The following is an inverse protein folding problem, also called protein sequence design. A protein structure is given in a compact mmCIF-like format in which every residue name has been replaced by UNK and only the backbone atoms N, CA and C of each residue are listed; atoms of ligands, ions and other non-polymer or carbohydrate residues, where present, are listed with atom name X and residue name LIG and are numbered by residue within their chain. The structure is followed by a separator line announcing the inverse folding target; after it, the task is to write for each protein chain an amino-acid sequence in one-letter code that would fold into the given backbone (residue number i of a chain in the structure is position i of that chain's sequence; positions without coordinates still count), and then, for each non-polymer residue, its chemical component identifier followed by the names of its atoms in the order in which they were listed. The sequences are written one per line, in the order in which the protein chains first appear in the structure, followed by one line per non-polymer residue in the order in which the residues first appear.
data_IF_084171735798
#
_entry.id   IF_084171735798
#
_cell.length_a   1.000
_cell.length_b   1.000
_cell.length_c   1.000
_cell.angle_alpha   90.00
_cell.angle_beta   90.00
_cell.angle_gamma   90.00
#
_symmetry.space_group_name_H-M   'P 1'
#
loop_
_entity.id
_entity.type
_entity.pdbx_description
1 polymer ?
#
# COMPACT_ATOMS: atom_id res chain seq x y z
N UNK A 1 0.47 10.12 7.58
CA UNK A 1 2.25 9.68 7.37
C UNK A 1 1.81 8.11 6.92
N UNK A 2 2.18 8.01 5.59
CA UNK A 2 2.03 6.63 5.46
C UNK A 2 3.80 6.46 5.17
N UNK A 3 3.77 5.05 6.21
CA UNK A 3 4.61 4.34 6.49
C UNK A 3 5.58 3.98 5.03
N UNK A 4 6.72 4.90 4.49
CA UNK A 4 7.48 4.08 3.59
C UNK A 4 8.75 3.62 3.61
N UNK A 5 7.86 1.88 3.52
CA UNK A 5 9.61 1.51 3.46
C UNK A 5 10.36 1.03 2.27
N UNK A 6 10.50 1.82 1.33
CA UNK A 6 11.45 2.11 0.37
C UNK A 6 12.67 2.74 0.75
N UNK A 7 12.33 4.04 1.94
CA UNK A 7 13.53 5.20 1.87
C UNK A 7 14.26 4.80 3.25
N UNK A 8 13.95 3.67 3.66
CA UNK A 8 15.08 3.29 4.45
C UNK A 8 15.33 1.72 4.41
N UNK A 9 16.53 1.23 3.70
CA UNK A 9 16.80 -0.03 3.60
C UNK A 9 17.72 -0.21 4.64
N UNK A 10 17.92 0.28 5.93
CA UNK A 10 18.25 0.20 6.89
C UNK A 10 17.49 -0.93 8.07
N UNK A 11 15.77 -0.63 8.13
CA UNK A 11 14.99 -0.67 8.63
C UNK A 11 13.92 -1.27 7.94
N UNK A 12 13.95 -1.57 6.37
CA UNK A 12 12.96 -2.53 5.52
C UNK A 12 13.78 -3.96 5.47
N UNK A 13 13.13 -4.90 5.89
CA UNK A 13 13.16 -6.16 5.07
C UNK A 13 13.28 -6.28 3.68
N UNK A 14 13.03 -5.39 2.44
CA UNK A 14 12.63 -5.21 1.30
C UNK A 14 13.27 -5.39 0.25
N UNK A 15 14.46 -4.48 0.37
CA UNK A 15 15.38 -4.87 -0.15
C UNK A 15 16.96 -5.33 0.51
N UNK A 16 16.86 -5.36 2.14
CA UNK A 16 17.62 -5.96 2.90
C UNK A 16 17.21 -7.67 3.21
N UNK A 17 16.07 -7.66 2.50
CA UNK A 17 15.99 -9.65 2.74
C UNK A 17 16.55 -10.02 1.61
N UNK A 18 16.40 -9.37 0.17
CA UNK A 18 16.08 -9.89 -0.79
C UNK A 18 17.81 -9.82 -1.32
N UNK A 19 17.98 -10.17 -2.38
CA UNK A 19 20.11 -10.05 -2.84
C UNK A 19 20.22 -9.06 -3.70
N UNK A 20 19.50 -8.17 -3.77
CA UNK A 20 19.55 -7.03 -4.63
C UNK A 20 20.95 -6.07 -3.43
N UNK A 21 20.87 -6.36 -2.35
CA UNK A 21 21.78 -5.57 -1.29
C UNK A 21 21.99 -6.98 -0.03
N UNK A 22 23.58 -6.41 0.20
CA UNK A 22 24.03 -6.67 1.58
C UNK A 22 24.67 -5.74 2.35
N UNK A 23 24.19 -5.94 3.66
CA UNK A 23 24.37 -4.78 4.25
C UNK A 23 25.24 -4.77 5.78
N UNK A 24 26.18 -4.47 6.03
CA UNK A 24 27.55 -4.74 7.19
C UNK A 24 26.69 -4.84 8.23
N UNK A 25 25.77 -3.98 8.95
CA UNK A 25 25.23 -3.89 10.35
C UNK A 25 24.01 -5.32 10.61
N UNK A 26 24.86 -6.13 11.25
CA UNK A 26 24.15 -7.21 11.67
C UNK A 26 23.08 -7.06 12.32
N UNK A 27 23.00 -5.72 13.25
CA UNK A 27 21.44 -5.31 14.05
C UNK A 27 20.39 -5.52 13.47
N UNK A 28 20.30 -5.34 11.94
CA UNK A 28 19.21 -5.02 11.54
C UNK A 28 18.37 -6.29 11.39
N UNK A 29 16.26 -5.66 11.44
CA UNK A 29 15.82 -6.29 11.13
C UNK A 29 15.96 -7.50 10.32
N UNK A 30 15.94 -7.32 9.26
CA UNK A 30 16.11 -7.94 8.09
C UNK A 30 17.06 -9.17 8.44
N UNK A 31 18.36 -9.14 8.69
CA UNK A 31 19.23 -10.16 9.52
C UNK A 31 18.91 -11.26 9.81
N UNK A 32 17.25 -10.77 10.85
CA UNK A 32 16.65 -12.11 11.37
C UNK A 32 16.03 -12.85 11.28
N UNK A 33 15.66 -11.73 9.61
CA UNK A 33 14.86 -12.85 8.55
C UNK A 33 16.00 -13.77 7.46
N UNK A 34 16.98 -13.07 7.19
CA UNK A 34 17.63 -13.79 6.24
C UNK A 34 18.48 -15.14 7.31
N UNK A 35 18.64 -14.86 8.65
CA UNK A 35 19.47 -16.14 9.34
C UNK A 35 18.00 -17.33 9.43
N UNK A 36 17.16 -16.92 9.34
CA UNK A 36 16.00 -17.89 9.81
C UNK A 36 16.00 -17.78 11.34
N UNK A 37 15.96 -16.47 11.78
CA UNK A 37 15.72 -16.30 13.60
C UNK A 37 14.51 -15.93 13.92
N UNK A 38 14.03 -15.62 12.61
CA UNK A 38 12.19 -15.07 12.81
C UNK A 38 11.32 -16.30 13.13
N UNK A 39 10.59 -15.53 13.98
CA UNK A 39 9.32 -16.82 14.85
C UNK A 39 8.32 -15.83 15.64
N UNK A 40 7.50 -16.58 16.18
CA UNK A 40 6.02 -15.84 16.62
C UNK A 40 6.96 -14.94 17.82
N UNK A 41 7.69 -15.50 18.64
CA UNK A 41 8.12 -14.59 20.15
C UNK A 41 9.05 -13.28 19.48
N UNK A 42 9.76 -13.18 18.14
CA UNK A 42 10.56 -12.93 17.67
C UNK A 42 10.51 -12.04 16.45
N UNK A 43 9.67 -11.06 16.36
CA UNK A 43 9.10 -10.68 14.54
C UNK A 43 9.85 -9.39 14.91
N UNK A 44 10.71 -9.40 13.84
CA UNK A 44 11.46 -8.27 13.15
C UNK A 44 10.71 -7.01 13.19
N UNK A 45 10.03 -7.11 12.17
CA UNK A 45 9.68 -5.94 11.39
C UNK A 45 7.68 -6.29 11.81
N UNK A 46 7.47 -5.54 12.83
CA UNK A 46 5.72 -5.62 13.56
C UNK A 46 5.50 -4.23 13.11
N UNK A 47 4.49 -4.16 11.67
CA UNK A 47 3.72 -3.11 11.91
C UNK A 47 2.01 -3.27 11.96
N UNK A 48 1.63 -4.54 12.04
CA UNK A 48 -0.01 -4.64 12.21
C UNK A 48 -0.39 -3.63 13.23
N UNK A 49 0.21 -3.03 14.59
CA UNK A 49 -0.55 -1.97 15.20
C UNK A 49 -0.28 -0.47 14.63
N UNK A 50 0.56 -0.14 13.86
CA UNK A 50 0.53 0.73 13.17
C UNK A 50 -0.27 1.08 12.38
N UNK A 51 -0.50 -0.31 11.68
CA UNK A 51 -1.33 0.19 10.46
C UNK A 51 -2.80 0.14 10.74
N UNK A 52 -3.31 -0.85 11.89
CA UNK A 52 -4.33 -0.55 12.52
C UNK A 52 -4.91 1.11 12.86
N UNK A 53 -4.10 1.31 13.76
CA UNK A 53 -3.91 2.76 13.99
C UNK A 53 -4.52 3.40 13.22
N UNK A 54 -3.88 3.26 12.09
CA UNK A 54 -3.66 4.62 10.63
C UNK A 54 -5.12 4.48 10.12
N UNK A 55 -5.92 2.99 10.37
CA UNK A 55 -6.95 3.03 9.89
C UNK A 55 -8.37 3.20 10.57
N UNK A 56 -8.00 3.31 11.65
CA UNK A 56 -8.28 4.11 13.21
C UNK A 56 -8.81 5.40 12.93
N UNK A 57 -7.42 5.90 12.75
CA UNK A 57 -7.55 7.66 12.12
C UNK A 57 -8.75 7.89 11.31
N UNK A 58 -8.63 6.91 10.31
CA UNK A 58 -8.85 7.49 8.86
C UNK A 58 -10.43 6.83 8.96
N UNK A 59 -10.85 6.16 9.94
CA UNK A 59 -12.81 5.84 10.56
C UNK A 59 -12.92 6.85 11.23
N UNK A 60 -12.15 7.64 12.63
CA UNK A 60 -12.27 8.69 13.12
C UNK A 60 -12.22 9.79 12.01
N UNK A 61 -11.35 9.99 11.41
CA UNK A 61 -11.89 11.23 10.57
C UNK A 61 -12.89 11.13 9.54
N UNK A 62 -13.31 9.99 8.72
CA UNK A 62 -14.27 9.87 8.07
C UNK A 62 -15.83 10.21 8.91
N UNK A 63 -15.96 9.80 9.92
CA UNK A 63 -17.28 9.53 10.77
C UNK A 63 -17.29 11.10 11.53
N UNK A 64 -16.47 11.67 11.62
CA UNK A 64 -16.41 12.75 11.94
C UNK A 64 -16.84 14.71 10.97
N UNK A 65 -15.93 14.05 9.95
CA UNK A 65 -15.39 15.44 8.94
C UNK A 65 -16.52 16.15 8.88
N UNK A 66 -18.16 15.34 8.45
CA UNK A 66 -19.37 16.25 8.22
C UNK A 66 -19.66 17.06 9.39
N UNK A 67 -19.43 16.59 10.06
CA UNK A 67 -19.55 17.27 11.46
C UNK A 67 -18.94 18.86 11.78
N UNK A 68 -17.80 19.13 10.99
CA UNK A 68 -17.07 20.25 11.00
C UNK A 68 -17.88 21.41 9.76
N UNK A 69 -18.40 22.35 10.65
CA UNK A 69 -18.90 23.59 10.44
C UNK A 69 -18.12 24.81 10.06
N UNK A 70 -17.14 24.53 10.01
CA UNK A 70 -15.84 26.05 9.38
C UNK A 70 -16.22 26.24 8.24
N UNK A 71 -16.63 27.47 8.17
CA UNK A 71 -17.03 28.10 6.98
C UNK A 71 -16.32 28.63 6.00
N UNK A 72 -14.64 28.03 6.05
CA UNK A 72 -13.91 27.79 4.87
C UNK A 72 -13.54 27.07 4.83
N UNK A 73 -14.18 25.92 4.92
CA UNK A 73 -13.79 24.69 4.33
C UNK A 73 -15.67 24.24 3.79
N UNK A 74 -15.16 24.08 2.17
CA UNK A 74 -15.92 23.94 1.23
C UNK A 74 -16.59 22.40 1.81
N UNK A 75 -17.66 22.32 1.15
CA UNK A 75 -18.07 20.51 1.05
C UNK A 75 -17.27 19.92 0.09
N UNK A 76 -17.19 20.37 -0.94
CA UNK A 76 -15.86 19.98 -2.44
C UNK A 76 -14.78 19.51 -1.27
N UNK A 77 -14.30 20.15 -0.84
CA UNK A 77 -13.03 19.66 -0.04
C UNK A 77 -13.03 18.84 0.89
N UNK A 78 -14.00 18.75 1.40
CA UNK A 78 -14.38 17.76 2.54
C UNK A 78 -14.69 16.23 1.71
N UNK A 79 -15.43 15.99 0.61
CA UNK A 79 -15.35 15.13 -0.36
C UNK A 79 -14.31 14.68 -1.14
N UNK A 80 -13.33 15.37 -1.28
CA UNK A 80 -11.38 15.15 -1.64
C UNK A 80 -10.65 14.93 -0.29
N UNK A 81 -10.95 15.41 0.88
CA UNK A 81 -10.34 14.68 1.72
C UNK A 81 -11.17 13.38 2.33
N UNK A 82 -12.30 13.26 2.21
CA UNK A 82 -12.89 11.53 2.30
C UNK A 82 -12.38 10.67 1.04
N UNK A 83 -11.98 11.09 0.41
CA UNK A 83 -11.55 10.14 -0.82
C UNK A 83 -10.06 9.73 -0.63
N UNK A 84 -9.12 11.00 0.11
CA UNK A 84 -7.99 10.93 0.23
C UNK A 84 -7.68 10.20 1.48
N UNK A 85 -8.76 10.23 2.11
CA UNK A 85 -8.85 9.37 3.74
C UNK A 85 -9.12 7.52 3.55
N UNK A 86 -10.24 7.52 2.16
CA UNK A 86 -10.17 5.98 2.31
C UNK A 86 -9.53 5.33 1.35
N UNK A 87 -8.64 6.43 0.68
CA UNK A 87 -7.32 5.64 -0.39
C UNK A 87 -6.38 5.39 0.69
N UNK A 88 -5.92 6.08 1.77
CA UNK A 88 -5.50 5.70 2.87
C UNK A 88 -5.70 4.81 3.45
N UNK A 89 -6.37 4.44 4.14
CA UNK A 89 -7.59 3.42 5.07
C UNK A 89 -6.83 2.35 3.64
N UNK A 90 -7.18 2.12 2.80
CA UNK A 90 -7.07 0.32 2.05
C UNK A 90 -5.30 0.57 1.45
N UNK A 91 -4.79 1.33 1.36
CA UNK A 91 -3.42 1.73 1.34
C UNK A 91 -2.79 0.55 2.99
N UNK A 92 -3.32 1.03 3.69
CA UNK A 92 -2.83 0.38 5.17
C UNK A 92 -3.17 -1.15 5.09
N UNK A 93 -4.73 -1.61 4.22
CA UNK A 93 -4.60 -2.75 4.24
C UNK A 93 -3.84 -3.76 2.88
N UNK A 94 -3.72 -2.78 2.02
CA UNK A 94 -2.56 -3.66 1.64
C UNK A 94 -1.14 -3.93 2.04
N UNK A 95 -0.82 -3.13 2.80
CA UNK A 95 0.27 -3.25 3.17
C UNK A 95 0.33 -3.77 4.50
N UNK A 96 -0.67 -4.56 5.05
CA UNK A 96 -0.85 -5.20 6.28
C UNK A 96 -1.05 -6.42 5.17
N UNK A 97 -1.78 -6.78 4.09
CA UNK A 97 -2.28 -7.71 3.25
C UNK A 97 -0.96 -8.67 2.68
N UNK A 98 0.36 -7.52 2.48
CA UNK A 98 1.37 -8.16 2.25
C UNK A 98 2.45 -8.98 2.79
N UNK A 99 2.26 -8.60 4.41
CA UNK A 99 2.98 -8.93 5.20
C UNK A 99 2.34 -10.09 5.87
N UNK A 100 1.25 -9.67 6.43
CA UNK A 100 0.29 -11.01 7.61
C UNK A 100 -0.59 -11.99 6.67
N UNK A 101 -0.63 -11.86 5.04
CA UNK A 101 -1.80 -12.34 4.23
C UNK A 101 -3.87 -11.94 4.68
N UNK A 102 -4.12 -12.67 5.10
CA UNK A 102 -5.74 -12.32 5.59
C UNK A 102 -5.20 -11.50 6.98
N UNK A 103 -6.36 -10.30 7.08
CA UNK A 103 -6.34 -9.43 8.15
C UNK A 103 -8.15 -8.99 8.31
N UNK A 104 -8.14 -8.73 9.32
CA UNK A 104 -9.73 -8.02 9.82
C UNK A 104 -9.96 -6.77 8.90
N UNK A 105 -10.94 -6.98 8.67
CA UNK A 105 -11.66 -5.67 8.10
C UNK A 105 -12.86 -5.26 8.86
N UNK A 106 -12.23 -3.89 9.24
CA UNK A 106 -12.99 -3.20 10.09
C UNK A 106 -13.95 -2.15 9.60
N UNK A 107 -14.14 -2.24 8.09
CA UNK A 107 -15.30 -1.08 7.57
C UNK A 107 -15.19 0.51 7.76
N UNK A 108 -16.06 1.20 8.45
CA UNK A 108 -16.26 2.10 8.75
C UNK A 108 -16.29 1.93 10.51
N UNK A 109 -16.12 0.66 10.78
CA UNK A 109 -16.47 0.52 12.86
C UNK A 109 -15.53 1.41 13.13
N UNK A 110 -15.83 2.15 14.39
CA UNK A 110 -14.85 2.24 15.29
C UNK A 110 -14.85 1.78 16.38
N UNK A 111 -13.61 0.88 16.77
CA UNK A 111 -14.10 0.05 17.58
C UNK A 111 -13.85 0.65 19.28
N UNK A 112 -15.00 0.60 19.92
CA UNK A 112 -15.05 0.98 21.83
C UNK A 112 -13.54 0.56 22.41
N UNK A 113 -12.99 1.24 22.31
CA UNK A 113 -11.79 0.36 24.01
C UNK A 113 -12.32 0.67 25.14
N UNK A 114 -13.49 1.16 25.43
CA UNK A 114 -13.92 0.30 26.91
C UNK A 114 -14.17 -1.15 26.84
N UNK A 115 -14.62 -1.55 25.88
CA UNK A 115 -14.38 -3.12 25.79
C UNK A 115 -13.05 -4.06 25.92
N UNK A 116 -13.42 -4.96 26.43
CA UNK A 116 -12.24 -5.66 27.10
C UNK A 116 -11.79 -6.45 25.63
N UNK A 117 -10.69 -6.85 25.57
CA UNK A 117 -10.07 -7.92 24.27
C UNK A 117 -10.79 -8.99 24.04
N UNK A 118 -11.56 -9.71 24.67
CA UNK A 118 -12.07 -10.55 24.91
C UNK A 118 -13.61 -10.55 23.82
N UNK A 119 -14.25 -8.85 24.08
CA UNK A 119 -14.98 -8.55 23.34
C UNK A 119 -15.27 -7.84 22.07
N UNK A 120 -13.70 -7.56 21.85
CA UNK A 120 -13.19 -7.50 20.68
C UNK A 120 -12.58 -8.25 20.14
N UNK A 121 -12.43 -9.59 20.37
CA UNK A 121 -11.95 -10.59 18.79
C UNK A 121 -12.90 -10.94 18.23
N UNK A 122 -12.52 -10.79 16.72
CA UNK A 122 -13.04 -11.87 15.54
C UNK A 122 -11.96 -12.53 14.90
N UNK A 123 -13.12 -12.77 14.11
CA UNK A 123 -12.45 -13.61 12.88
C UNK A 123 -11.62 -12.93 11.75
N UNK A 124 -10.45 -13.90 11.39
CA UNK A 124 -9.81 -12.62 10.16
C UNK A 124 -10.71 -12.88 8.89
N UNK A 125 -10.65 -12.11 8.27
CA UNK A 125 -11.41 -11.89 6.92
C UNK A 125 -10.36 -13.32 6.21
N UNK A 126 -11.16 -13.95 5.20
CA UNK A 126 -10.72 -14.47 4.35
C UNK A 126 -9.58 -14.06 3.50
N UNK A 127 -8.53 -14.27 2.72
CA UNK A 127 -7.82 -13.75 1.51
C UNK A 127 -8.50 -12.98 0.63
N UNK A 128 -9.90 -13.54 -0.23
CA UNK A 128 -10.21 -13.12 -1.24
C UNK A 128 -11.77 -12.43 -0.72
N UNK A 129 -11.84 -12.39 0.39
CA UNK A 129 -12.56 -11.35 1.23
C UNK A 129 -11.67 -9.68 1.06
N UNK A 130 -10.79 -9.98 1.65
CA UNK A 130 -9.92 -9.01 1.95
C UNK A 130 -9.42 -8.61 0.52
N UNK A 131 -9.27 -9.21 -0.21
CA UNK A 131 -9.05 -8.35 -1.63
C UNK A 131 -10.00 -7.91 -2.21
N UNK A 132 -11.24 -8.53 -2.18
CA UNK A 132 -12.31 -7.90 -2.67
C UNK A 132 -12.66 -6.40 -2.19
N UNK A 133 -12.56 -6.26 -0.57
CA UNK A 133 -13.16 -5.28 0.13
C UNK A 133 -12.13 -4.29 -0.78
N UNK A 134 -10.42 -4.68 -0.56
CA UNK A 134 -9.48 -3.28 -1.09
C UNK A 134 -10.19 -2.77 -2.41
N UNK A 135 -10.48 -3.81 -3.31
CA UNK A 135 -10.34 -3.87 -4.80
C UNK A 135 -11.82 -2.76 -5.14
N UNK A 136 -12.87 -3.07 -4.02
CA UNK A 136 -14.27 -3.16 -4.53
C UNK A 136 -14.09 -1.10 -4.27
N UNK A 137 -13.68 -1.03 -3.25
CA UNK A 137 -13.37 0.54 -2.47
C UNK A 137 -12.41 1.12 -3.71
N UNK A 138 -11.20 0.78 -3.84
CA UNK A 138 -10.48 1.88 -5.09
C UNK A 138 -11.28 1.74 -6.02
N UNK A 139 -11.98 0.94 -6.59
CA UNK A 139 -13.02 1.20 -7.74
C UNK A 139 -13.79 2.08 -7.68
N UNK A 140 -14.35 1.98 -6.37
CA UNK A 140 -15.24 3.41 -6.40
C UNK A 140 -14.36 4.47 -6.10
N UNK A 141 -13.30 4.60 -5.35
CA UNK A 141 -12.81 5.76 -5.37
C UNK A 141 -12.80 6.09 -6.99
N UNK A 142 -11.87 5.46 -8.22
CA UNK A 142 -12.02 5.65 -9.03
C UNK A 142 -13.20 6.22 -9.91
N UNK A 143 -14.38 6.01 -9.48
CA UNK A 143 -15.44 6.99 -10.12
C UNK A 143 -15.60 7.71 -9.67
N UNK A 144 -15.40 8.27 -8.51
CA UNK A 144 -15.32 9.32 -7.76
C UNK A 144 -15.02 10.67 -8.19
N UNK A 145 -16.06 12.02 -8.26
CA UNK A 145 -15.57 12.97 -9.20
C UNK A 145 -14.23 13.68 -8.47
N UNK A 146 -14.32 13.50 -7.34
CA UNK A 146 -13.48 14.23 -6.01
C UNK A 146 -11.99 13.36 -5.98
N UNK A 147 -11.55 12.01 -6.63
CA UNK A 147 -10.59 11.51 -6.78
C UNK A 147 -10.05 11.86 -8.00
N UNK A 148 -9.09 12.93 -8.26
CA UNK A 148 -8.50 13.35 -9.56
C UNK A 148 -7.75 12.76 -10.26
N UNK A 149 -7.48 12.59 -11.51
CA UNK A 149 -6.69 12.17 -12.33
C UNK A 149 -4.65 12.60 -12.37
N UNK A 150 -4.77 13.73 -12.12
CA UNK A 150 -3.74 14.30 -11.63
C UNK A 150 -4.27 15.54 -10.99
N UNK A 151 -2.67 15.65 -9.97
CA UNK A 151 -3.16 17.23 -9.28
C UNK A 151 -2.09 18.20 -10.02
N UNK A 152 -2.02 19.52 -10.09
CA UNK A 152 -1.64 20.10 -10.66
C UNK A 152 -0.73 21.29 -10.24
N UNK A 153 -1.93 21.33 -8.56
CA UNK A 153 -0.82 22.51 -7.67
C UNK A 153 0.15 21.65 -6.94
N UNK A 154 1.08 23.01 -6.69
CA UNK A 154 2.13 22.00 -6.31
C UNK A 154 1.75 21.56 -4.89
N UNK A 155 1.61 21.94 -4.07
CA UNK A 155 0.85 21.89 -2.99
C UNK A 155 -0.04 20.78 -2.39
N UNK A 156 -0.83 20.25 -3.81
CA UNK A 156 -1.26 18.91 -3.70
C UNK A 156 -1.08 17.42 -4.21
N UNK A 157 0.52 17.84 -5.03
CA UNK A 157 1.12 16.71 -5.97
C UNK A 157 1.32 15.71 -4.23
N UNK A 158 1.84 14.72 -4.75
CA UNK A 158 1.69 13.66 -3.43
C UNK A 158 0.52 12.76 -3.14
N UNK A 159 -0.53 13.75 -3.02
CA UNK A 159 -2.25 13.27 -3.00
C UNK A 159 -2.00 12.35 -3.65
N UNK A 160 -3.11 11.34 -3.44
CA UNK A 160 -3.19 9.93 -4.22
C UNK A 160 -4.54 10.63 -5.59
N UNK A 161 -4.44 9.57 -6.50
CA UNK A 161 -4.88 9.74 -7.70
C UNK A 161 -5.50 8.39 -8.24
N UNK A 162 -6.44 8.67 -9.14
CA UNK A 162 -7.09 7.50 -10.01
C UNK A 162 -6.07 6.68 -10.33
N UNK A 163 -5.06 7.08 -10.74
CA UNK A 163 -4.12 5.86 -11.26
C UNK A 163 -3.21 5.69 -10.14
N UNK A 164 -2.40 6.23 -8.71
CA UNK A 164 -2.54 5.42 -7.38
C UNK A 164 -3.31 4.52 -7.04
N UNK A 165 -4.79 4.16 -7.33
CA UNK A 165 -5.50 3.32 -7.07
C UNK A 165 -5.54 2.46 -8.04
N UNK A 166 -5.80 2.53 -9.02
CA UNK A 166 -5.31 1.08 -9.91
C UNK A 166 -4.29 0.84 -10.09
N UNK A 167 -3.03 1.16 -10.24
CA UNK A 167 -2.03 0.62 -9.24
C UNK A 167 -1.72 -0.37 -7.93
N UNK A 168 -2.53 0.21 -6.98
CA UNK A 168 -2.57 -0.55 -5.82
C UNK A 168 -3.55 -2.09 -6.57
N UNK A 169 -4.37 -1.69 -7.08
CA UNK A 169 -5.68 -2.87 -7.85
C UNK A 169 -4.71 -3.89 -8.79
N UNK A 170 -3.98 -3.41 -9.34
CA UNK A 170 -2.59 -4.23 -10.31
C UNK A 170 -1.53 -4.35 -9.16
N UNK A 171 -1.18 -4.15 -8.63
CA UNK A 171 0.17 -5.42 -7.77
C UNK A 171 -0.98 -6.13 -6.94
N UNK A 172 -1.91 -5.81 -6.03
CA UNK A 172 -2.78 -6.75 -5.52
C UNK A 172 -3.61 -8.09 -5.83
N UNK A 173 -4.05 -7.65 -7.18
CA UNK A 173 -4.91 -8.63 -8.28
C UNK A 173 -3.33 -9.54 -8.44
N UNK A 174 -2.28 -9.11 -8.95
CA UNK A 174 -0.97 -9.91 -9.08
C UNK A 174 -0.73 -10.92 -7.94
N UNK A 175 -0.50 -10.17 -6.94
CA UNK A 175 -0.17 -10.82 -5.65
C UNK A 175 -1.39 -12.50 -5.74
N UNK A 176 -2.46 -11.75 -6.04
CA UNK A 176 -3.90 -12.97 -5.42
C UNK A 176 -3.75 -14.11 -6.75
N UNK A 177 -2.98 -13.70 -8.08
CA UNK A 177 -3.11 -14.14 -8.80
C UNK A 177 -1.58 -15.56 -8.43
N UNK A 178 -0.46 -15.25 -7.84
CA UNK A 178 0.71 -16.04 -7.40
C UNK A 178 0.10 -17.46 -6.76
N UNK A 179 1.07 -18.14 -7.00
CA UNK A 179 1.28 -19.41 -6.16
C UNK A 179 1.25 -19.41 -4.45
N UNK A 180 1.58 -18.27 -4.09
CA UNK A 180 1.31 -18.25 -2.64
C UNK A 180 0.00 -18.19 -2.46
N UNK A 181 -0.83 -17.33 -3.08
CA UNK A 181 -2.04 -16.84 -2.23
C UNK A 181 -3.16 -17.36 -3.54
N UNK A 182 -2.95 -18.79 -4.40
CA UNK A 182 -3.74 -18.86 -5.38
C UNK A 182 -3.75 -20.74 -5.30
N UNK A 183 -4.45 -20.92 -4.39
CA UNK A 183 -4.25 -22.68 -4.33
C UNK A 183 -3.36 -23.07 -3.10
N UNK A 184 -2.88 -22.79 -2.64
CA UNK A 184 -1.14 -22.88 -2.04
C UNK A 184 -1.35 -24.07 -0.75
N UNK A 185 -2.21 -25.17 -0.83
CA UNK A 185 -2.21 -26.19 0.32
C UNK A 185 -1.30 -26.26 1.23
N UNK A 186 -0.03 -25.58 0.83
CA UNK A 186 0.49 -25.51 2.68
C UNK A 186 0.00 -25.09 3.30
N UNK A 187 -1.02 -23.53 3.28
CA UNK A 187 -1.71 -23.58 4.14
C UNK A 187 -3.64 -23.65 4.80
N UNK A 188 -3.38 -24.98 4.15
CA UNK A 188 -4.84 -25.70 4.43
C UNK A 188 -5.02 -25.92 6.15
N UNK A 189 -4.36 -25.56 6.72
CA UNK A 189 -4.48 -25.54 8.65
C UNK A 189 -5.16 -24.37 8.97
N UNK A 190 -3.94 -23.43 8.12
CA UNK A 190 -4.79 -21.68 8.27
C UNK A 190 -6.07 -21.41 8.68
N UNK A 191 -6.66 -21.84 9.77
CA UNK A 191 -8.20 -21.15 9.46
C UNK A 191 -8.27 -20.59 10.50
N UNK A 192 -9.65 -20.22 11.07
CA UNK A 192 -10.92 -19.41 11.62
C UNK A 192 -10.83 -20.77 12.83
N UNK A 193 -11.54 -19.95 13.76
CA UNK A 193 -11.96 -21.37 14.84
C UNK A 193 -13.18 -21.91 14.21
N UNK A 194 -14.08 -21.64 13.67
CA UNK A 194 -15.19 -22.10 12.69
C UNK A 194 -14.89 -23.43 11.42
N UNK A 195 -13.56 -22.93 11.81
CA UNK A 195 -13.31 -24.27 10.38
C UNK A 195 -12.99 -23.55 9.08
N UNK A 196 -13.44 -22.12 9.05
CA UNK A 196 -13.16 -21.67 7.26
C UNK A 196 -11.66 -21.09 7.10
N UNK A 197 -11.27 -21.86 6.19
CA UNK A 197 -10.05 -21.36 5.54
C UNK A 197 -9.13 -20.34 5.23
N UNK A 198 -8.24 -19.70 5.37
CA UNK A 198 -7.56 -18.42 5.72
C UNK A 198 -7.79 -18.19 3.72
N UNK A 199 -6.86 -19.22 3.16
CA UNK A 199 -6.76 -19.06 1.98
C UNK A 199 -7.23 -19.74 1.24
N UNK A 200 -7.24 -19.37 -0.53
CA UNK A 200 -8.02 -20.48 -1.44
C UNK A 200 -6.97 -21.83 -1.67
N UNK A 201 -8.06 -23.01 -1.32
CA UNK A 201 -7.09 -23.78 -1.80
C UNK A 201 -7.53 -24.30 -3.08
N UNK A 202 -8.30 -23.63 -3.66
CA UNK A 202 -8.48 -24.31 -5.35
C UNK A 202 -7.17 -23.69 -6.10
N UNK A 203 -6.47 -23.86 -7.19
CA UNK A 203 -5.96 -22.65 -8.04
C UNK A 203 -7.22 -22.23 -8.97
N UNK A 204 -7.01 -21.09 -8.98
CA UNK A 204 -8.03 -20.18 -10.43
C UNK A 204 -6.93 -19.56 -10.96
N UNK A 205 -6.50 -20.48 -12.47
CA UNK A 205 -6.16 -19.60 -13.30
C UNK A 205 -6.25 -18.39 -14.18
N UNK A 206 -7.78 -17.87 -14.12
CA UNK A 206 -8.55 -16.64 -14.28
C UNK A 206 -7.83 -15.21 -13.55
N UNK A 207 -7.14 -15.51 -12.39
CA UNK A 207 -6.76 -14.36 -11.75
C UNK A 207 -5.94 -14.01 -12.10
N UNK A 208 -4.88 -14.85 -13.15
CA UNK A 208 -3.75 -14.07 -13.75
C UNK A 208 -3.96 -12.87 -15.10
N UNK A 209 -5.26 -13.51 -15.52
CA UNK A 209 -6.07 -12.31 -16.55
C UNK A 209 -6.52 -10.96 -15.66
N UNK A 210 -7.03 -11.45 -14.87
CA UNK A 210 -7.53 -10.37 -13.96
C UNK A 210 -6.62 -9.11 -13.73
N UNK A 211 -5.13 -9.69 -13.20
CA UNK A 211 -3.76 -9.13 -12.84
C UNK A 211 -3.48 -8.43 -13.81
N UNK A 212 -3.36 -8.94 -15.45
CA UNK A 212 -2.97 -8.40 -16.66
C UNK A 212 -3.96 -7.30 -17.10
N UNK A 213 -4.98 -7.83 -16.89
CA UNK A 213 -6.30 -6.74 -17.09
C UNK A 213 -6.34 -5.57 -16.22
N UNK A 214 -5.73 -5.67 -15.02
CA UNK A 214 -5.56 -4.47 -14.21
C UNK A 214 -4.69 -3.71 -15.13
N UNK A 215 -3.40 -4.18 -14.83
CA UNK A 215 -2.07 -3.55 -14.94
C UNK A 215 -2.05 -3.02 -16.46
N UNK A 216 -2.79 -3.87 -17.50
CA UNK A 216 -3.30 -3.03 -18.97
C UNK A 216 -3.68 -1.58 -18.66
N UNK A 217 -4.62 -1.61 -17.62
CA UNK A 217 -6.10 -0.26 -18.04
C UNK A 217 -4.65 1.20 -17.48
N UNK A 218 -3.81 1.01 -16.54
CA UNK A 218 -2.61 1.76 -16.28
C UNK A 218 -2.18 2.34 -17.88
N UNK A 219 -1.61 0.95 -18.76
CA UNK A 219 -1.10 1.45 -19.79
C UNK A 219 -2.19 2.72 -20.98
N UNK A 220 -3.20 1.59 -20.68
CA UNK A 220 -4.45 2.13 -21.96
C UNK A 220 -4.85 3.43 -21.15
N UNK A 221 -4.76 3.72 -20.72
CA UNK A 221 -5.08 5.18 -19.72
C UNK A 221 -4.39 6.13 -20.43
N UNK A 222 -3.28 5.66 -20.78
CA UNK A 222 -2.66 7.36 -21.65
C UNK A 222 -1.75 8.50 -20.62
N UNK A 223 -2.24 7.93 -19.05
CA UNK A 223 -1.81 8.87 -18.06
C UNK A 223 -0.50 9.15 -17.86
N UNK A 224 0.23 8.16 -18.35
CA UNK A 224 1.62 7.73 -17.80
C UNK A 224 2.31 7.55 -19.13
N UNK A 225 3.72 7.72 -19.00
CA UNK A 225 4.62 7.39 -20.40
C UNK A 225 5.88 7.10 -19.63
N UNK A 226 6.59 6.21 -20.45
CA UNK A 226 7.91 6.22 -19.91
C UNK A 226 8.71 7.60 -19.67
N UNK A 227 9.80 7.60 -18.90
CA UNK A 227 10.19 8.85 -19.12
C UNK A 227 11.56 8.73 -19.92
N UNK A 228 11.48 10.07 -20.88
CA UNK A 228 12.89 9.98 -21.59
C UNK A 228 13.08 11.25 -21.88
N UNK A 229 14.26 11.37 -21.66
CA UNK A 229 16.04 12.19 -21.28
C UNK A 229 15.39 13.68 -22.96
N UNK A 230 15.97 14.43 -22.86
CA UNK A 230 16.46 15.29 -23.90
C UNK A 230 16.78 14.60 -25.15
N UNK A 231 18.15 13.80 -25.02
CA UNK A 231 18.77 13.08 -25.83
C UNK A 231 18.42 11.93 -25.93
N UNK A 232 17.18 11.54 -25.53
CA UNK A 232 16.75 9.80 -25.15
C UNK A 232 17.90 8.68 -25.33
N UNK A 233 18.89 9.13 -24.38
CA UNK A 233 19.88 7.91 -23.89
C UNK A 233 19.57 6.93 -23.04
N UNK A 234 19.79 5.88 -22.97
CA UNK A 234 19.10 4.22 -22.38
C UNK A 234 19.54 5.12 -20.62
N UNK A 235 20.97 5.47 -21.07
CA UNK A 235 21.58 6.15 -19.14
C UNK A 235 20.68 6.82 -18.51
N UNK A 236 20.55 8.33 -19.30
CA UNK A 236 19.97 9.11 -18.71
C UNK A 236 18.33 9.13 -18.70
N UNK A 237 18.05 8.20 -19.30
CA UNK A 237 16.25 7.95 -19.42
C UNK A 237 16.09 7.06 -17.93
N UNK A 238 16.81 6.32 -17.62
CA UNK A 238 17.12 5.33 -16.20
C UNK A 238 17.35 6.13 -15.09
N UNK A 239 18.47 6.81 -15.51
CA UNK A 239 19.06 8.06 -13.96
C UNK A 239 17.76 8.88 -13.56
N UNK A 240 17.19 9.76 -14.61
CA UNK A 240 16.25 10.70 -14.80
C UNK A 240 15.36 10.34 -13.95
N UNK A 241 14.72 9.24 -14.11
CA UNK A 241 13.30 8.29 -13.13
C UNK A 241 13.41 8.92 -11.65
N UNK A 242 14.78 8.51 -10.95
CA UNK A 242 15.46 8.88 -9.77
C UNK A 242 15.71 9.98 -9.54
N UNK A 243 16.15 11.20 -10.58
CA UNK A 243 16.69 12.63 -9.95
C UNK A 243 14.84 13.28 -10.13
N UNK A 244 14.64 13.81 -11.33
CA UNK A 244 13.62 14.22 -11.16
C UNK A 244 12.28 13.83 -10.71
N UNK A 245 12.11 14.98 -9.66
CA UNK A 245 10.82 14.80 -8.49
C UNK A 245 9.61 14.73 -9.18
N UNK A 246 9.30 15.29 -10.24
CA UNK A 246 7.72 14.97 -10.58
C UNK A 246 8.45 14.81 -12.10
N UNK A 247 7.72 13.30 -12.80
CA UNK A 247 8.16 12.75 -14.11
C UNK A 247 7.38 12.02 -14.74
N UNK A 248 7.04 12.04 -16.38
CA UNK A 248 5.96 11.52 -16.97
C UNK A 248 5.60 9.74 -16.66
N UNK A 249 6.58 9.24 -15.79
CA UNK A 249 6.62 7.46 -15.18
C UNK A 249 6.12 7.33 -13.47
N UNK A 250 6.17 8.69 -13.12
CA UNK A 250 5.68 8.65 -11.74
C UNK A 250 4.69 8.45 -11.34
N UNK A 251 3.60 7.57 -10.95
CA UNK A 251 2.12 7.75 -10.73
C UNK A 251 1.98 7.73 -9.19
N UNK A 252 2.95 7.60 -8.55
CA UNK A 252 2.25 8.24 -7.51
C UNK A 252 3.73 8.08 -5.80
N UNK A 253 4.16 9.18 -5.67
CA UNK A 253 5.31 9.06 -4.57
C UNK A 253 4.58 10.42 -3.28
N UNK A 254 5.78 9.92 -2.82
CA UNK A 254 5.78 10.89 -1.50
C UNK A 254 7.02 12.39 -2.23
N UNK A 255 6.03 13.81 -1.38
CA UNK A 255 6.57 15.13 -1.79
C UNK A 255 7.88 15.54 -0.81
N UNK A 256 8.45 14.97 -0.59
CA UNK A 256 9.25 14.92 0.62
C UNK A 256 10.52 14.74 0.11
N UNK A 257 11.36 16.10 0.48
CA UNK A 257 12.80 15.96 0.51
C UNK A 257 13.74 14.89 1.28
N UNK A 258 14.08 13.65 1.02
CA UNK A 258 15.04 12.70 1.71
C UNK A 258 16.16 13.73 2.10
N UNK A 259 16.59 14.29 3.06
CA UNK A 259 17.50 14.93 3.89
C UNK A 259 19.03 14.52 3.55
N UNK A 260 18.75 13.00 3.23
CA UNK A 260 19.96 11.92 3.19
C UNK A 260 20.96 12.47 1.64
N UNK A 261 19.87 12.59 0.75
CA UNK A 261 20.63 12.84 -0.50
C UNK A 261 21.38 14.39 -0.87
N UNK A 262 21.30 15.38 0.42
CA UNK A 262 22.09 16.51 -0.01
C UNK A 262 23.61 16.10 0.61
N UNK A 263 23.83 15.40 1.26
CA UNK A 263 24.97 15.31 1.45
C UNK A 263 26.02 14.01 0.36
N UNK A 264 25.18 13.49 -0.55
CA UNK A 264 26.03 12.89 -1.66
C UNK A 264 26.35 13.87 -2.77
N UNK A 265 25.69 14.94 -2.67
CA UNK A 265 25.98 16.22 -4.13
C UNK A 265 27.19 17.07 -3.44
N UNK A 266 27.28 17.17 -2.06
CA UNK A 266 28.77 17.73 -1.58
C UNK A 266 29.84 17.31 -1.74
N UNK A 267 30.28 16.22 -1.80
CA UNK A 267 30.92 15.00 -2.21
C UNK A 267 31.72 15.49 -3.83
N UNK A 268 30.89 15.20 -4.32
CA UNK A 268 31.00 15.20 -6.12
C UNK A 268 31.68 17.07 -6.65
N UNK A 269 31.29 18.09 -6.11
CA UNK A 269 31.98 19.05 -6.46
C UNK A 269 33.47 19.59 -5.74
#
# INVERSE_FOLDING_TARGET
FLPDDANDFQYTPWSGAADEVTVSMRDREYHIMTSGAWNPSNVPYERMSTYYRGIRECNIFLANIDRCTDPLLSNDEKEQWKVQTRFARCYYYFLMMRIYGPVFILHDELLDFTKSAAELERPRNTWDECVNYVIGELNSLIESPYMKSNWTSSTEKGLATKGACQAIISRLTLYSARDLFNGNTMYASVKNPDGTNLFPQNYDAAKWKTAADAAYKIIDGNLYQLYHSDDDDPYDNYYGITQEKWNSELIWTTGSKAVSYTHLRAHET
#
